data_IF_098216599690
#
_entry.id   IF_098216599690
#
_cell.length_a   1.000
_cell.length_b   1.000
_cell.length_c   1.000
_cell.angle_alpha   90.00
_cell.angle_beta   90.00
_cell.angle_gamma   90.00
#
_symmetry.space_group_name_H-M   'P 1'
#
loop_
_entity.id
_entity.type
_entity.pdbx_description
1 polymer ?
#
# COMPACT_ATOMS: atom_id res chain seq x y z
N UNK A 1 12.42 23.02 -48.77
CA UNK A 1 11.95 23.41 -47.57
C UNK A 1 12.03 22.65 -46.35
N UNK A 2 11.22 21.41 -46.62
CA UNK A 2 10.87 20.56 -45.61
C UNK A 2 12.32 19.78 -44.88
N UNK A 3 13.12 19.66 -45.68
CA UNK A 3 14.65 19.63 -44.94
C UNK A 3 15.50 20.42 -43.80
N UNK A 4 15.25 21.82 -43.79
CA UNK A 4 15.51 22.96 -43.28
C UNK A 4 14.55 22.64 -41.78
N UNK A 5 13.18 22.82 -41.87
CA UNK A 5 12.62 22.26 -41.14
C UNK A 5 12.48 20.90 -40.38
N UNK A 6 12.57 20.39 -40.99
CA UNK A 6 12.70 19.19 -39.74
C UNK A 6 14.34 18.85 -39.11
N UNK A 7 15.73 19.77 -39.68
CA UNK A 7 16.88 19.60 -39.13
C UNK A 7 16.20 20.70 -38.01
N UNK A 8 15.51 22.34 -38.09
CA UNK A 8 15.44 22.62 -36.81
C UNK A 8 14.57 22.09 -35.52
N UNK A 9 13.77 21.24 -36.34
CA UNK A 9 12.95 20.21 -35.08
C UNK A 9 13.46 19.52 -34.53
N UNK A 10 14.45 18.54 -35.28
CA UNK A 10 15.46 17.75 -34.78
C UNK A 10 16.12 18.12 -33.80
N UNK A 11 16.57 19.66 -34.02
CA UNK A 11 17.52 20.67 -32.76
C UNK A 11 17.19 20.97 -32.08
N UNK A 12 15.85 21.44 -31.76
CA UNK A 12 14.49 21.68 -30.65
C UNK A 12 14.30 20.34 -29.89
N UNK A 13 14.24 19.22 -30.37
CA UNK A 13 14.15 17.94 -29.18
C UNK A 13 15.17 17.72 -28.81
N UNK A 14 16.48 17.90 -29.78
CA UNK A 14 17.80 17.13 -28.87
C UNK A 14 18.35 18.28 -27.64
N UNK A 15 18.01 19.73 -28.09
CA UNK A 15 18.00 20.77 -27.05
C UNK A 15 17.95 20.81 -25.83
N UNK A 16 15.89 19.86 -25.63
CA UNK A 16 15.09 19.78 -24.83
C UNK A 16 15.62 18.61 -23.99
N UNK A 17 16.11 17.59 -24.59
CA UNK A 17 16.60 16.19 -24.32
C UNK A 17 18.37 16.27 -23.42
N UNK A 18 18.77 17.22 -24.04
CA UNK A 18 20.25 17.83 -23.39
C UNK A 18 19.98 18.50 -22.21
N UNK A 19 18.83 19.05 -21.33
CA UNK A 19 19.12 19.87 -20.60
C UNK A 19 18.82 18.89 -19.15
N UNK A 20 19.27 18.59 -17.89
CA UNK A 20 19.01 18.07 -16.89
C UNK A 20 17.80 17.71 -16.32
N UNK A 21 16.94 19.32 -16.68
CA UNK A 21 15.71 18.43 -16.20
C UNK A 21 14.90 19.49 -17.23
N UNK A 22 13.43 18.74 -17.34
CA UNK A 22 12.50 20.30 -18.27
C UNK A 22 12.20 21.09 -17.72
N UNK A 23 12.21 21.23 -16.66
CA UNK A 23 11.42 22.53 -15.74
C UNK A 23 12.49 23.33 -16.34
N UNK A 24 14.42 23.40 -16.38
CA UNK A 24 15.17 24.11 -16.74
C UNK A 24 14.66 24.91 -17.90
N UNK A 25 14.44 24.11 -18.99
CA UNK A 25 14.09 24.52 -20.60
C UNK A 25 12.30 25.39 -20.09
N UNK A 26 11.38 25.09 -19.31
CA UNK A 26 10.17 25.98 -19.17
C UNK A 26 10.54 27.04 -18.42
N UNK A 27 11.85 27.04 -17.62
CA UNK A 27 11.91 28.59 -17.03
C UNK A 27 12.76 29.33 -18.30
N UNK A 28 13.58 28.86 -18.78
CA UNK A 28 13.77 29.88 -20.47
C UNK A 28 13.94 29.53 -21.08
N UNK A 29 12.58 29.47 -21.89
CA UNK A 29 12.47 29.14 -23.58
C UNK A 29 13.60 29.44 -24.44
N UNK A 30 14.06 30.57 -24.18
CA UNK A 30 14.70 31.04 -25.40
C UNK A 30 16.37 30.34 -25.06
N UNK A 31 16.56 29.81 -23.99
CA UNK A 31 17.95 28.46 -24.22
C UNK A 31 17.66 27.61 -25.42
N UNK A 32 16.44 27.20 -25.34
CA UNK A 32 16.34 26.29 -26.90
C UNK A 32 16.46 26.86 -27.70
N UNK A 33 16.70 28.11 -28.38
CA UNK A 33 16.68 28.82 -29.33
C UNK A 33 17.96 29.19 -29.66
N UNK A 34 18.65 29.28 -28.57
CA UNK A 34 19.87 29.69 -28.52
C UNK A 34 20.76 28.31 -28.77
N UNK A 35 20.49 27.27 -28.37
CA UNK A 35 20.70 25.76 -28.20
C UNK A 35 20.98 25.42 -29.77
N UNK A 36 19.81 26.00 -30.13
CA UNK A 36 19.77 24.95 -31.62
C UNK A 36 19.90 26.09 -32.82
N UNK A 37 20.79 27.43 -32.55
CA UNK A 37 21.13 28.83 -32.97
C UNK A 37 22.58 28.26 -33.02
N UNK A 38 23.09 28.09 -32.01
CA UNK A 38 25.18 27.36 -32.13
C UNK A 38 25.05 26.00 -32.83
N UNK A 39 24.06 25.07 -32.92
CA UNK A 39 24.31 23.97 -33.44
C UNK A 39 24.36 23.78 -35.22
N UNK A 40 24.59 25.14 -35.75
CA UNK A 40 24.57 25.96 -37.20
C UNK A 40 24.07 24.84 -38.24
N UNK A 41 22.48 24.38 -38.21
CA UNK A 41 21.67 23.74 -39.06
C UNK A 41 21.71 24.01 -40.13
N UNK A 42 21.90 25.58 -40.80
CA UNK A 42 21.99 26.19 -42.01
C UNK A 42 23.11 25.64 -42.70
N UNK A 43 24.26 24.93 -41.78
CA UNK A 43 25.11 24.37 -42.50
C UNK A 43 24.72 23.44 -44.11
N UNK A 44 25.23 23.70 -45.04
CA UNK A 44 25.37 22.97 -46.30
C UNK A 44 23.75 23.11 -47.17
N UNK A 45 23.17 24.39 -46.98
CA UNK A 45 21.88 25.14 -47.24
C UNK A 45 22.12 26.39 -48.16
N UNK A 46 21.09 26.69 -48.92
CA UNK A 46 21.68 28.18 -49.57
C UNK A 46 20.69 29.02 -48.38
N UNK A 47 20.08 28.35 -47.55
CA UNK A 47 19.08 29.21 -46.96
C UNK A 47 19.89 29.81 -45.52
N UNK A 48 19.85 31.13 -44.28
CA UNK A 48 20.33 31.32 -43.71
C UNK A 48 19.57 31.08 -42.31
N UNK A 49 19.59 31.09 -41.25
CA UNK A 49 18.67 31.13 -39.73
C UNK A 49 18.59 32.27 -39.32
N UNK A 50 17.86 33.41 -39.76
CA UNK A 50 17.96 34.57 -38.74
C UNK A 50 17.98 34.80 -37.70
N UNK A 51 16.63 34.39 -36.97
CA UNK A 51 16.08 34.00 -35.72
C UNK A 51 15.29 32.94 -35.42
N UNK A 52 14.81 32.39 -34.36
CA UNK A 52 14.05 31.28 -33.95
C UNK A 52 13.36 31.87 -32.60
N UNK A 53 12.03 32.03 -33.43
CA UNK A 53 11.27 32.48 -31.90
C UNK A 53 10.29 31.69 -31.33
N UNK A 54 9.78 31.52 -30.25
CA UNK A 54 8.64 30.54 -29.54
C UNK A 54 7.83 31.37 -28.79
N UNK A 55 6.65 31.32 -29.58
CA UNK A 55 5.30 31.65 -29.53
C UNK A 55 4.59 31.30 -27.89
N UNK A 56 4.64 30.08 -27.36
CA UNK A 56 3.79 29.46 -26.43
C UNK A 56 4.67 28.39 -26.25
N UNK A 57 4.19 28.07 -24.47
CA UNK A 57 5.19 26.23 -24.45
C UNK A 57 3.73 26.21 -23.51
N UNK A 58 2.84 25.19 -23.94
CA UNK A 58 2.09 24.63 -23.29
C UNK A 58 2.09 23.07 -22.65
N UNK A 59 2.34 23.43 -21.15
CA UNK A 59 2.38 21.95 -20.33
C UNK A 59 0.89 21.66 -19.71
N UNK A 60 1.09 20.42 -20.84
CA UNK A 60 0.09 19.06 -20.30
C UNK A 60 -0.32 18.77 -19.17
N UNK A 61 -1.19 18.14 -18.95
CA UNK A 61 -1.83 17.04 -17.46
C UNK A 61 -0.64 16.98 -17.00
N UNK A 62 -0.55 17.25 -15.44
CA UNK A 62 0.61 17.34 -14.61
C UNK A 62 0.59 15.73 -13.73
N UNK A 63 0.97 14.61 -15.49
CA UNK A 63 0.79 13.27 -14.59
C UNK A 63 1.24 12.87 -13.09
N UNK A 64 2.52 13.37 -13.05
CA UNK A 64 3.01 13.26 -11.49
C UNK A 64 2.35 13.44 -10.61
N UNK A 65 1.24 14.66 -10.31
CA UNK A 65 0.78 15.18 -8.93
C UNK A 65 -0.42 14.72 -9.49
N UNK A 66 -1.24 13.92 -10.20
CA UNK A 66 -2.44 12.89 -10.09
C UNK A 66 -2.32 11.80 -10.40
N UNK A 67 -0.92 11.07 -10.29
CA UNK A 67 -0.29 9.95 -10.04
C UNK A 67 0.22 9.77 -8.46
N UNK A 68 0.69 11.13 -8.12
CA UNK A 68 1.26 10.94 -6.50
C UNK A 68 -0.55 11.33 -5.56
N UNK A 69 -2.02 12.06 -5.76
CA UNK A 69 -3.07 11.53 -5.35
C UNK A 69 -3.90 10.19 -5.48
N UNK A 70 -3.28 10.15 -7.02
CA UNK A 70 -4.08 8.81 -6.59
C UNK A 70 -3.08 7.41 -6.24
N UNK A 71 -1.94 7.46 -5.61
CA UNK A 71 -1.14 6.65 -5.14
C UNK A 71 -1.61 7.04 -3.30
N UNK A 72 -1.64 8.46 -3.37
CA UNK A 72 -2.20 8.80 -2.02
C UNK A 72 -3.68 8.04 -1.81
N UNK A 73 -4.42 7.96 -2.00
CA UNK A 73 -5.56 7.64 -2.01
C UNK A 73 -5.63 5.77 -2.20
N UNK A 74 -4.96 5.37 -2.98
CA UNK A 74 -4.36 3.73 -2.57
C UNK A 74 -4.03 3.41 -1.22
N UNK A 75 -3.19 4.18 -0.65
CA UNK A 75 -2.51 4.02 0.61
C UNK A 75 -3.52 4.24 1.47
N UNK A 76 -4.54 4.92 1.43
CA UNK A 76 -5.79 5.25 2.69
C UNK A 76 -6.58 4.44 2.45
N UNK A 77 -6.75 3.46 1.06
CA UNK A 77 -7.69 2.62 0.98
C UNK A 77 -7.17 1.07 2.07
N UNK A 78 -6.23 0.81 1.33
CA UNK A 78 -4.98 -0.12 2.24
C UNK A 78 -5.47 -0.15 3.60
N UNK A 79 -4.88 1.11 4.30
CA UNK A 79 -4.90 1.15 5.43
C UNK A 79 -6.22 0.92 6.04
N UNK A 80 -7.12 1.65 5.50
CA UNK A 80 -8.64 1.37 6.33
C UNK A 80 -9.07 0.04 5.90
N UNK A 81 -8.46 -1.14 5.18
CA UNK A 81 -8.68 -2.23 5.26
C UNK A 81 -7.80 -3.22 6.30
N UNK A 82 -6.79 -2.91 6.25
CA UNK A 82 -6.05 -3.51 7.43
C UNK A 82 -6.64 -3.06 8.96
N UNK A 83 -7.39 -1.90 8.76
CA UNK A 83 -7.85 -1.30 10.02
C UNK A 83 -8.98 -2.32 10.34
N UNK A 84 -10.06 -2.41 9.30
CA UNK A 84 -10.99 -3.37 9.32
C UNK A 84 -10.93 -4.95 9.40
N UNK A 85 -9.89 -5.67 8.95
CA UNK A 85 -9.36 -6.73 8.83
C UNK A 85 -8.93 -7.29 10.31
N UNK A 86 -8.32 -6.28 11.22
CA UNK A 86 -7.69 -6.05 12.93
C UNK A 86 -9.03 -6.31 12.96
N UNK A 87 -9.98 -5.11 13.20
CA UNK A 87 -11.14 -5.33 14.37
C UNK A 87 -11.81 -6.79 13.82
N UNK A 88 -12.37 -7.43 12.42
CA UNK A 88 -12.74 -8.62 12.41
C UNK A 88 -11.89 -9.95 13.47
N UNK A 89 -10.87 -9.71 12.62
CA UNK A 89 -10.05 -10.26 13.74
C UNK A 89 -9.92 -10.60 15.10
N UNK A 90 -9.81 -9.69 15.55
CA UNK A 90 -10.11 -9.27 17.08
C UNK A 90 -11.34 -10.01 17.92
N UNK A 91 -12.87 -9.60 16.85
CA UNK A 91 -13.66 -9.91 17.51
C UNK A 91 -13.98 -11.65 17.01
N UNK A 92 -13.57 -12.16 16.11
CA UNK A 92 -13.19 -13.88 16.01
C UNK A 92 -12.48 -14.28 16.83
N UNK A 93 -10.94 -13.54 17.50
CA UNK A 93 -10.64 -14.03 18.46
C UNK A 93 -11.50 -14.54 19.95
N UNK A 94 -12.14 -12.94 19.92
CA UNK A 94 -12.76 -12.96 21.35
C UNK A 94 -14.08 -13.56 21.59
N UNK A 95 -14.89 -14.52 20.66
CA UNK A 95 -15.56 -15.07 20.21
C UNK A 95 -15.27 -16.45 20.37
N UNK A 96 -14.53 -17.15 19.91
CA UNK A 96 -13.30 -18.30 20.26
C UNK A 96 -12.83 -18.23 21.56
N UNK A 97 -12.37 -17.45 22.04
CA UNK A 97 -12.27 -17.08 23.54
C UNK A 97 -13.03 -17.72 24.83
N UNK A 98 -14.69 -16.67 24.05
CA UNK A 98 -15.79 -17.20 24.75
C UNK A 98 -16.32 -18.70 24.85
N UNK A 99 -15.98 -19.19 23.22
CA UNK A 99 -17.04 -20.46 23.08
C UNK A 99 -15.61 -21.57 23.80
N UNK A 100 -14.29 -20.83 24.36
CA UNK A 100 -13.12 -21.87 25.07
C UNK A 100 -13.51 -21.96 26.48
N UNK A 101 -14.06 -20.69 26.59
CA UNK A 101 -13.72 -20.47 28.45
C UNK A 101 -15.59 -21.00 28.60
N UNK A 102 -16.39 -21.59 27.81
CA UNK A 102 -17.96 -22.06 28.05
C UNK A 102 -17.35 -23.88 28.08
N UNK A 103 -16.58 -24.38 26.81
CA UNK A 103 -16.53 -25.82 27.21
C UNK A 103 -15.09 -26.14 28.15
N UNK A 104 -14.10 -25.49 28.76
CA UNK A 104 -13.99 -25.37 29.99
C UNK A 104 -14.36 -25.33 30.90
N UNK A 105 -15.83 -24.60 31.36
CA UNK A 105 -16.94 -24.76 32.63
C UNK A 105 -17.41 -26.16 32.14
N UNK A 106 -17.84 -26.38 31.56
CA UNK A 106 -18.75 -27.35 30.84
C UNK A 106 -17.68 -28.74 31.55
N UNK A 107 -16.74 -28.73 31.34
CA UNK A 107 -16.02 -30.05 31.74
C UNK A 107 -15.12 -29.69 33.12
N UNK A 108 -15.05 -28.73 33.75
CA UNK A 108 -14.84 -28.67 35.38
C UNK A 108 -16.38 -29.32 36.00
N UNK A 109 -17.49 -28.70 35.33
CA UNK A 109 -19.04 -29.00 35.96
C UNK A 109 -19.15 -30.66 35.77
N UNK A 110 -18.54 -31.66 34.80
CA UNK A 110 -18.67 -32.62 34.48
C UNK A 110 -17.47 -33.28 35.80
N UNK A 111 -16.39 -32.95 35.70
CA UNK A 111 -15.27 -33.57 36.48
C UNK A 111 -16.03 -33.48 38.13
N UNK A 112 -16.59 -32.29 38.50
CA UNK A 112 -17.33 -31.97 39.86
C UNK A 112 -18.30 -33.07 40.09
N UNK A 113 -19.20 -33.14 38.79
CA UNK A 113 -20.00 -34.05 39.13
C UNK A 113 -19.73 -35.61 39.24
N UNK A 114 -18.32 -35.87 39.18
CA UNK A 114 -18.10 -37.49 39.49
C UNK A 114 -18.25 -37.51 40.76
N UNK A 115 -17.62 -35.95 41.19
CA UNK A 115 -17.36 -36.37 43.37
C UNK A 115 -18.74 -37.11 43.38
N UNK A 116 -19.96 -36.52 43.69
CA UNK A 116 -21.27 -37.04 44.33
C UNK A 116 -21.72 -38.08 43.44
N UNK A 117 -21.61 -38.82 42.37
CA UNK A 117 -21.57 -40.00 42.05
C UNK A 117 -20.58 -41.29 42.36
N UNK A 118 -19.61 -41.10 42.67
CA UNK A 118 -18.58 -41.38 43.37
C UNK A 118 -19.05 -41.85 44.89
N UNK A 119 -19.39 -40.77 45.37
CA UNK A 119 -19.92 -40.92 46.75
C UNK A 119 -20.86 -41.38 47.03
N UNK A 120 -22.02 -41.42 45.59
CA UNK A 120 -23.05 -42.32 46.13
C UNK A 120 -23.10 -43.83 45.83
N UNK A 121 -22.06 -43.82 45.09
CA UNK A 121 -21.80 -45.32 44.81
C UNK A 121 -20.84 -46.13 45.64
N UNK A 122 -20.10 -45.08 46.37
CA UNK A 122 -19.30 -45.73 47.34
C UNK A 122 -20.23 -45.76 48.90
N UNK A 123 -21.59 -45.02 48.83
CA UNK A 123 -22.57 -45.14 50.33
C UNK A 123 -23.07 -46.33 49.64
N UNK A 124 -23.67 -46.92 48.47
CA UNK A 124 -24.58 -47.74 47.94
C UNK A 124 -23.67 -49.00 48.09
N UNK A 125 -22.71 -49.06 47.42
CA UNK A 125 -21.80 -50.40 47.77
C UNK A 125 -21.09 -51.21 49.63
N UNK A 126 -21.75 -50.20 50.15
CA UNK A 126 -21.59 -50.36 51.50
C UNK A 126 -20.20 -50.06 52.23
N UNK A 127 -19.32 -50.04 51.77
CA UNK A 127 -17.89 -49.21 52.12
C UNK A 127 -17.61 -48.22 52.78
N UNK A 128 -18.76 -47.46 53.34
CA UNK A 128 -18.42 -46.68 54.35
C UNK A 128 -18.97 -46.73 55.96
N UNK A 129 -19.03 -48.25 56.03
CA UNK A 129 -19.42 -48.83 57.59
C UNK A 129 -17.76 -49.02 58.30
N UNK A 130 -17.68 -47.83 59.00
CA UNK A 130 -16.91 -47.95 60.11
C UNK A 130 -16.18 -48.98 60.63
N UNK A 131 -14.81 -48.90 60.10
CA UNK A 131 -13.86 -49.57 61.25
C UNK A 131 -13.67 -48.55 62.18
N UNK A 132 -14.84 -48.99 63.24
CA UNK A 132 -14.28 -47.91 64.70
C UNK A 132 -15.34 -48.78 65.44
N UNK A 133 -14.99 -49.25 66.31
CA UNK A 133 -15.30 -50.83 67.22
C UNK A 133 -14.51 -51.63 67.89
N UNK A 134 -13.58 -51.06 68.20
CA UNK A 134 -12.91 -52.18 69.55
C UNK A 134 -13.63 -52.33 70.64
N UNK A 135 -13.56 -53.48 70.88
CA UNK A 135 -13.79 -54.62 71.60
C UNK A 135 -14.16 -56.24 71.70
N UNK A 136 -13.21 -57.00 72.25
CA UNK A 136 -13.84 -58.44 73.04
C UNK A 136 -12.21 -59.30 72.23
#
# INVERSE_FOLDING_TARGET
>A
EDTIIARVGEGIVSAIGSCDTHKAVLANPTLIAQAVMNKGLDSQTAYEIVSIDIADIDVGDNIGARLQADQAEADVRVARARAEERRAEAVANEQLMQALTQENRAKVVLAEAEIPKAMADAFRSGNLRTRNGHAG
#
